data_IF_630834297090
#
_entry.id   IF_630834297090
#
_cell.length_a   1.000
_cell.length_b   1.000
_cell.length_c   1.000
_cell.angle_alpha   90.00
_cell.angle_beta   90.00
_cell.angle_gamma   90.00
#
_symmetry.space_group_name_H-M   'P 1'
#
loop_
_entity.id
_entity.type
_entity.pdbx_description
1 polymer ?
#
# COMPACT_ATOMS: atom_id res chain seq x y z
N UNK A 1 -16.47 -5.74 -11.75
CA UNK A 1 -15.07 -5.39 -11.32
C UNK A 1 -15.00 -3.80 -10.86
N UNK A 2 -14.04 -3.15 -10.58
CA UNK A 2 -13.81 -1.87 -10.38
C UNK A 2 -12.26 -1.32 -10.92
N UNK A 3 -12.33 -0.09 -11.79
CA UNK A 3 -11.49 -0.28 -12.29
C UNK A 3 -11.46 1.48 -12.62
N UNK A 4 -10.61 2.38 -13.19
CA UNK A 4 -10.88 3.66 -13.17
C UNK A 4 -9.83 4.17 -14.48
N UNK A 5 -10.58 4.83 -15.13
CA UNK A 5 -10.06 5.47 -16.55
C UNK A 5 -9.73 6.86 -16.41
N UNK A 6 -9.12 7.27 -16.98
CA UNK A 6 -8.61 8.78 -17.32
C UNK A 6 -8.05 8.99 -18.85
N UNK A 7 -8.26 10.46 -19.16
CA UNK A 7 -7.67 10.35 -20.38
C UNK A 7 -6.74 11.92 -19.88
N UNK A 8 -5.86 12.25 -20.66
CA UNK A 8 -5.00 13.81 -20.54
C UNK A 8 -3.68 13.04 -20.79
N UNK A 9 -2.39 14.12 -21.04
CA UNK A 9 -1.80 13.69 -21.24
C UNK A 9 -0.43 12.42 -20.66
N UNK A 10 -0.73 12.83 -19.43
CA UNK A 10 -0.33 11.47 -18.29
C UNK A 10 -1.22 10.22 -18.03
N UNK A 11 -2.52 10.27 -18.48
CA UNK A 11 -3.03 8.98 -18.41
C UNK A 11 -3.14 8.40 -19.43
N UNK A 12 -3.52 9.31 -20.76
CA UNK A 12 -3.87 8.64 -22.42
C UNK A 12 -3.37 7.75 -22.86
N UNK A 13 -1.54 8.11 -22.46
CA UNK A 13 -0.50 7.22 -23.11
C UNK A 13 -0.65 5.74 -22.61
N UNK A 14 -1.27 5.54 -21.05
CA UNK A 14 -1.46 4.23 -20.46
C UNK A 14 -2.25 3.58 -21.05
N UNK A 15 -3.93 4.41 -21.16
CA UNK A 15 -4.73 3.76 -21.97
C UNK A 15 -4.51 3.52 -23.48
N UNK A 16 -4.00 3.86 -24.09
CA UNK A 16 -3.44 3.59 -25.49
C UNK A 16 -2.87 2.17 -25.30
N UNK A 17 -1.57 2.01 -24.61
CA UNK A 17 -1.13 0.77 -24.31
C UNK A 17 -2.04 -0.45 -23.30
N UNK A 18 -2.95 0.04 -22.96
CA UNK A 18 -4.04 -1.02 -22.41
C UNK A 18 -4.63 -1.38 -23.54
N UNK A 19 -5.01 -0.88 -24.59
CA UNK A 19 -5.82 -0.63 -26.18
C UNK A 19 -4.89 -2.02 -27.00
N UNK A 20 -3.94 -0.84 -27.22
CA UNK A 20 -2.93 -2.07 -27.36
C UNK A 20 -2.53 -3.43 -26.97
N UNK A 21 -2.68 -3.81 -25.54
CA UNK A 21 -2.40 -4.75 -25.62
C UNK A 21 -4.05 -5.84 -25.68
N UNK A 22 -4.97 -5.23 -25.31
CA UNK A 22 -6.25 -6.00 -25.94
C UNK A 22 -6.00 -6.41 -27.43
N UNK A 23 -5.43 -6.10 -27.84
CA UNK A 23 -5.36 -5.97 -29.35
C UNK A 23 -4.44 -7.15 -29.52
N UNK A 24 -3.06 -7.28 -28.85
CA UNK A 24 -2.23 -8.55 -29.38
C UNK A 24 -3.15 -9.63 -28.23
N UNK A 25 -4.38 -9.52 -27.47
CA UNK A 25 -4.96 -10.95 -27.42
C UNK A 25 -6.41 -11.22 -27.95
N UNK A 26 -6.51 -10.02 -29.37
CA UNK A 26 -7.54 -10.84 -29.90
C UNK A 26 -9.00 -9.83 -29.59
N UNK A 27 -8.90 -8.87 -28.65
CA UNK A 27 -10.01 -8.75 -27.63
C UNK A 27 -9.70 -6.62 -28.21
N UNK A 28 -9.30 -6.63 -29.02
CA UNK A 28 -9.73 -5.11 -29.88
C UNK A 28 -11.03 -4.59 -29.63
N UNK A 29 -11.12 -3.24 -29.67
CA UNK A 29 -12.23 -2.73 -29.86
C UNK A 29 -11.87 -1.42 -30.91
N UNK A 30 -13.25 -1.33 -32.06
CA UNK A 30 -12.65 -0.08 -32.60
C UNK A 30 -12.95 1.26 -32.37
N UNK A 31 -13.54 1.35 -31.45
CA UNK A 31 -14.38 2.68 -30.72
C UNK A 31 -13.59 3.22 -30.07
N UNK A 32 -12.67 2.28 -28.95
CA UNK A 32 -11.38 2.81 -28.20
C UNK A 32 -9.93 3.13 -28.75
N UNK A 33 -10.12 2.96 -30.00
CA UNK A 33 -8.42 2.62 -30.59
C UNK A 33 -9.12 4.19 -31.40
N UNK A 34 -9.90 4.76 -31.62
CA UNK A 34 -10.44 5.85 -32.57
C UNK A 34 -9.92 6.88 -31.53
N UNK A 35 -10.25 7.16 -30.15
CA UNK A 35 -10.19 8.13 -29.64
C UNK A 35 -8.93 8.36 -29.09
N UNK A 36 -8.78 9.35 -28.98
CA UNK A 36 -7.45 10.43 -28.87
C UNK A 36 -7.75 10.49 -26.93
N UNK A 37 -6.74 9.12 -26.23
CA UNK A 37 -7.00 9.50 -24.74
C UNK A 37 -6.43 10.52 -24.61
N UNK A 38 -5.38 10.91 -25.31
CA UNK A 38 -3.84 12.45 -24.61
C UNK A 38 -4.95 13.23 -25.00
N UNK A 39 -5.09 13.38 -25.96
CA UNK A 39 -6.44 14.88 -26.08
C UNK A 39 -7.63 14.98 -25.28
N UNK A 40 -8.36 13.73 -24.88
CA UNK A 40 -9.51 13.53 -23.87
C UNK A 40 -8.65 13.77 -22.67
N UNK A 41 -9.46 15.54 -22.10
CA UNK A 41 -8.86 15.91 -21.25
C UNK A 41 -8.85 14.98 -19.56
N UNK A 42 -8.17 15.46 -18.46
CA UNK A 42 -8.07 14.74 -17.25
C UNK A 42 -10.07 15.45 -16.79
N UNK A 43 -11.11 14.39 -16.39
CA UNK A 43 -12.32 14.65 -15.82
C UNK A 43 -13.25 15.02 -17.15
N UNK A 44 -12.93 15.00 -18.37
CA UNK A 44 -13.62 15.21 -19.32
C UNK A 44 -14.61 13.99 -19.91
N UNK A 45 -14.53 12.85 -19.06
CA UNK A 45 -15.08 11.34 -19.30
C UNK A 45 -16.15 11.46 -18.65
N UNK A 46 -17.67 11.47 -19.79
CA UNK A 46 -18.54 11.47 -19.54
C UNK A 46 -19.76 10.22 -19.31
N UNK A 47 -20.45 10.01 -18.70
CA UNK A 47 -21.32 8.71 -18.73
C UNK A 47 -21.29 8.08 -19.50
N UNK A 48 -21.91 8.82 -20.52
CA UNK A 48 -22.45 8.40 -21.85
C UNK A 48 -20.55 7.72 -22.32
N UNK A 49 -19.66 8.21 -23.05
CA UNK A 49 -18.15 8.30 -22.80
C UNK A 49 -18.07 7.08 -21.96
N UNK A 50 -18.50 6.67 -20.67
CA UNK A 50 -18.39 5.83 -19.30
C UNK A 50 -18.49 4.59 -19.91
N UNK A 51 -19.92 4.79 -20.40
CA UNK A 51 -20.61 3.81 -21.30
C UNK A 51 -20.68 2.86 -22.34
N UNK A 52 -19.99 3.17 -22.77
CA UNK A 52 -19.19 2.97 -24.42
C UNK A 52 -18.02 1.74 -23.69
N UNK A 53 -16.91 3.22 -23.11
CA UNK A 53 -15.73 2.00 -22.25
C UNK A 53 -15.38 1.16 -21.68
N UNK A 54 -16.40 1.45 -20.64
CA UNK A 54 -16.38 -0.11 -19.63
C UNK A 54 -16.21 -1.59 -20.07
N UNK A 55 -17.55 -1.24 -20.87
CA UNK A 55 -17.94 -3.12 -20.97
C UNK A 55 -16.75 -3.78 -21.91
N UNK A 56 -15.94 -3.36 -23.09
CA UNK A 56 -14.95 -3.73 -23.69
C UNK A 56 -13.31 -4.22 -22.72
N UNK A 57 -13.34 -2.99 -21.90
CA UNK A 57 -12.28 -3.37 -21.10
C UNK A 57 -12.41 -3.96 -19.58
N UNK A 58 -13.72 -4.29 -19.26
CA UNK A 58 -14.16 -5.36 -18.19
C UNK A 58 -13.83 -6.13 -18.43
N UNK A 59 -14.42 -6.81 -20.15
CA UNK A 59 -14.53 -7.98 -20.15
C UNK A 59 -12.61 -8.25 -20.61
N UNK A 60 -11.73 -8.06 -20.96
CA UNK A 60 -10.48 -8.07 -20.91
C UNK A 60 -9.82 -8.25 -19.26
N UNK A 61 -10.16 -7.49 -18.87
CA UNK A 61 -9.72 -7.54 -17.38
C UNK A 61 -10.07 -8.69 -16.82
N UNK A 62 -11.63 -9.17 -16.68
CA UNK A 62 -12.11 -10.57 -16.46
C UNK A 62 -11.11 -11.68 -17.27
N UNK A 63 -10.87 -11.93 -18.21
CA UNK A 63 -9.86 -12.96 -18.72
C UNK A 63 -8.45 -13.02 -18.37
N UNK A 64 -8.35 -12.37 -16.84
CA UNK A 64 -6.97 -12.03 -16.33
C UNK A 64 -7.32 -12.15 -14.73
N UNK A 65 -5.98 -12.94 -14.24
CA UNK A 65 -6.15 -12.99 -12.52
C UNK A 65 -5.23 -11.10 -12.55
N UNK A 66 -5.40 -10.84 -11.10
CA UNK A 66 -5.09 -9.47 -10.99
C UNK A 66 -3.31 -9.55 -10.81
N UNK A 67 -2.57 -10.83 -10.96
CA UNK A 67 -1.30 -11.16 -10.97
C UNK A 67 -0.76 -11.07 -12.64
N UNK A 68 -1.37 -11.39 -13.21
CA UNK A 68 -1.01 -10.97 -14.38
C UNK A 68 -1.07 -9.95 -15.04
N UNK A 69 -2.14 -9.07 -14.82
CA UNK A 69 -3.04 -7.66 -15.07
C UNK A 69 -1.63 -6.69 -14.74
N UNK A 70 -1.28 -7.11 -13.31
CA UNK A 70 -0.30 -6.48 -12.31
C UNK A 70 1.28 -6.71 -13.14
N UNK A 71 1.57 -7.65 -13.41
CA UNK A 71 3.13 -7.83 -14.30
C UNK A 71 2.77 -7.24 -15.76
N UNK A 72 1.25 -7.76 -16.28
CA UNK A 72 1.10 -7.15 -17.83
C UNK A 72 1.30 -5.79 -17.54
N UNK A 73 0.87 -4.58 -16.61
CA UNK A 73 1.06 -3.16 -16.49
C UNK A 73 2.13 -2.74 -16.25
N UNK A 74 3.10 -3.49 -14.94
CA UNK A 74 4.11 -3.05 -15.09
C UNK A 74 5.15 -2.85 -16.66
N UNK A 75 5.04 -4.27 -17.40
CA UNK A 75 6.03 -4.57 -18.52
C UNK A 75 5.46 -3.23 -19.43
N UNK A 76 4.45 -3.57 -19.53
CA UNK A 76 3.81 -2.07 -21.17
C UNK A 76 3.89 -0.82 -19.94
N UNK A 77 4.09 -0.72 -19.42
CA UNK A 77 3.72 1.08 -19.03
C UNK A 77 2.31 1.18 -18.45
N UNK A 78 1.35 0.74 -18.45
CA UNK A 78 0.34 0.83 -17.91
C UNK A 78 0.14 1.02 -16.57
N UNK A 79 -0.86 2.37 -16.24
CA UNK A 79 -1.08 2.84 -14.94
C UNK A 79 -2.25 1.86 -14.69
N UNK A 80 -2.23 0.41 -13.78
CA UNK A 80 -2.83 -0.57 -13.34
C UNK A 80 -2.00 -1.46 -12.44
N UNK A 81 -3.45 -1.11 -11.27
CA UNK A 81 -2.77 -1.45 -10.00
C UNK A 81 -4.05 -2.05 -9.25
N UNK A 82 -3.65 -3.43 -8.59
CA UNK A 82 -4.66 -4.43 -7.67
C UNK A 82 -4.91 -3.34 -6.89
N UNK A 83 -6.49 -3.94 -6.46
CA UNK A 83 -6.84 -3.71 -5.04
C UNK A 83 -6.23 -4.09 -4.09
N UNK A 84 -5.22 -4.31 -3.51
CA UNK A 84 -5.07 -5.52 -2.66
C UNK A 84 -5.47 -5.14 -1.30
N UNK A 85 -5.53 -6.57 -0.96
CA UNK A 85 -6.54 -6.91 0.95
C UNK A 85 -4.99 -7.13 1.35
N UNK A 86 -5.61 -7.08 2.88
CA UNK A 86 -4.22 -6.89 3.44
C UNK A 86 -3.62 -8.35 3.43
N UNK A 87 -3.76 -9.53 3.04
CA UNK A 87 -3.11 -10.88 2.71
C UNK A 87 -2.45 -10.88 1.24
N UNK A 88 -2.84 -9.88 0.42
CA UNK A 88 -2.02 -9.68 -0.95
C UNK A 88 -0.76 -8.62 -0.46
N UNK A 89 -0.95 -7.71 0.70
CA UNK A 89 0.24 -6.86 1.01
C UNK A 89 1.42 -7.63 1.61
N UNK A 90 0.56 -8.78 2.97
CA UNK A 90 1.81 -9.78 3.83
C UNK A 90 2.37 -10.45 2.40
N UNK A 91 1.93 -10.61 1.07
CA UNK A 91 2.74 -11.21 0.18
C UNK A 91 3.16 -10.72 -0.74
N UNK A 92 2.79 -9.53 -0.97
CA UNK A 92 4.20 -8.23 -1.78
C UNK A 92 5.44 -8.71 -1.78
N UNK A 93 5.48 -9.39 -3.22
CA UNK A 93 6.97 -9.29 -3.57
C UNK A 93 8.09 -8.08 -3.64
N UNK A 94 7.70 -7.04 -3.46
CA UNK A 94 8.33 -5.60 -3.06
C UNK A 94 8.32 -5.51 -2.02
N UNK A 95 7.54 -5.77 -1.13
CA UNK A 95 7.30 -5.16 0.06
C UNK A 95 8.65 -6.48 0.73
N UNK A 96 8.56 -7.67 0.12
CA UNK A 96 9.28 -8.83 1.26
C UNK A 96 10.80 -8.51 0.51
N UNK A 97 11.15 -7.62 -0.73
CA UNK A 97 12.46 -7.68 -1.43
C UNK A 97 12.85 -6.49 -0.77
N UNK A 98 12.26 -5.35 0.08
CA UNK A 98 12.63 -4.85 0.66
C UNK A 98 12.95 -4.44 2.23
N UNK A 99 12.88 -5.74 2.70
CA UNK A 99 12.50 -6.08 4.04
C UNK A 99 11.26 -5.17 5.07
N UNK A 100 10.63 -4.95 4.08
CA UNK A 100 9.33 -4.23 4.72
C UNK A 100 8.60 -4.71 6.03
N UNK A 101 8.84 -6.48 6.52
CA UNK A 101 7.87 -6.46 7.45
C UNK A 101 9.13 -6.92 8.53
N UNK A 102 9.01 -6.78 9.41
CA UNK A 102 9.78 -7.55 10.75
C UNK A 102 9.19 -7.92 11.79
N UNK A 103 10.09 -9.25 12.05
CA UNK A 103 9.45 -10.16 13.16
C UNK A 103 9.89 -9.37 14.44
N UNK A 104 9.18 -9.10 15.18
CA UNK A 104 9.22 -8.99 16.69
C UNK A 104 8.71 -10.22 17.68
N UNK A 105 9.97 -10.68 18.55
CA UNK A 105 9.20 -11.64 19.71
C UNK A 105 8.98 -10.42 20.92
N UNK A 106 7.60 -11.48 20.77
CA UNK A 106 6.51 -11.01 22.52
C UNK A 106 6.94 -11.90 23.02
N UNK A 107 7.56 -12.06 24.71
CA UNK A 107 7.67 -12.33 25.25
C UNK A 107 6.26 -13.47 26.30
N UNK A 108 6.01 -11.83 26.41
CA UNK A 108 4.77 -12.08 27.34
C UNK A 108 3.57 -13.27 26.55
N UNK A 109 3.25 -13.17 25.08
CA UNK A 109 2.79 -14.03 24.43
C UNK A 109 3.11 -14.83 23.90
N UNK A 110 4.63 -15.23 24.16
CA UNK A 110 5.16 -16.59 23.70
C UNK A 110 5.31 -16.84 22.42
N UNK A 111 5.21 -15.67 21.25
CA UNK A 111 4.85 -15.60 20.24
C UNK A 111 5.71 -14.54 19.67
N UNK A 112 5.65 -14.79 18.19
CA UNK A 112 6.23 -13.64 17.58
C UNK A 112 5.32 -12.55 16.25
N UNK A 113 5.68 -11.88 16.17
CA UNK A 113 4.76 -10.92 15.77
C UNK A 113 4.83 -10.36 14.34
N UNK A 114 4.64 -10.13 13.06
CA UNK A 114 4.88 -9.54 12.09
C UNK A 114 4.74 -8.16 12.14
N UNK A 115 5.47 -7.25 12.78
CA UNK A 115 5.70 -5.67 12.25
C UNK A 115 5.54 -5.28 10.81
N UNK A 116 4.56 -3.93 10.42
CA UNK A 116 4.79 -3.18 9.53
C UNK A 116 6.55 -2.13 9.90
N UNK A 117 7.51 -2.56 8.88
CA UNK A 117 8.35 -2.03 9.18
C UNK A 117 8.44 -0.12 8.59
N UNK A 118 9.82 0.46 8.59
CA UNK A 118 9.53 1.60 8.38
C UNK A 118 9.06 2.11 7.17
N UNK A 119 8.33 3.18 6.86
CA UNK A 119 7.67 3.75 5.91
C UNK A 119 8.60 5.07 5.36
N UNK A 120 9.95 4.97 5.80
CA UNK A 120 11.09 5.36 4.29
C UNK A 120 12.23 4.48 5.01
N UNK A 121 12.63 4.17 4.21
CA UNK A 121 14.52 3.83 3.89
C UNK A 121 15.24 4.57 3.72
N UNK A 122 16.31 5.37 4.77
CA UNK A 122 17.09 6.36 4.20
C UNK A 122 18.81 5.59 5.18
N UNK A 123 19.73 6.03 3.92
CA UNK A 123 20.95 6.10 4.08
C UNK A 123 21.54 6.34 5.32
N UNK A 124 21.37 7.60 5.51
CA UNK A 124 22.00 8.40 6.18
C UNK A 124 21.28 8.35 8.22
N UNK A 125 20.22 7.99 7.84
CA UNK A 125 19.39 7.55 9.45
C UNK A 125 18.50 6.64 9.05
N UNK A 126 18.99 5.16 9.41
CA UNK A 126 17.56 4.59 9.03
C UNK A 126 16.79 4.21 9.98
N UNK A 127 15.54 4.60 9.75
CA UNK A 127 14.18 4.22 10.37
C UNK A 127 14.42 2.99 10.90
N UNK A 128 14.14 2.70 12.60
CA UNK A 128 14.30 1.09 13.02
C UNK A 128 13.25 0.73 14.39
N UNK A 129 12.95 0.22 14.28
CA UNK A 129 11.71 -0.54 15.08
C UNK A 129 12.81 -0.84 16.37
N UNK A 130 12.85 -0.05 17.77
CA UNK A 130 13.43 -0.06 18.77
C UNK A 130 13.28 -1.20 19.66
N UNK A 131 12.22 -0.87 20.20
CA UNK A 131 11.52 -1.99 21.19
C UNK A 131 10.38 -1.94 20.75
N UNK A 132 9.54 -2.84 21.84
CA UNK A 132 8.46 -2.82 21.39
C UNK A 132 7.58 -2.38 21.98
N UNK A 133 5.85 -2.11 22.13
CA UNK A 133 5.03 -1.43 22.57
C UNK A 133 5.08 -1.69 24.24
N UNK A 134 5.60 -0.28 24.79
CA UNK A 134 5.54 -0.41 26.58
C UNK A 134 4.43 -1.44 27.36
N UNK A 135 4.63 -2.09 28.18
CA UNK A 135 4.21 -2.21 29.12
C UNK A 135 3.33 -1.51 30.20
N UNK A 136 1.88 -1.12 30.78
CA UNK A 136 1.28 -0.18 31.27
C UNK A 136 2.79 0.04 32.90
N UNK A 137 2.83 1.03 32.93
CA UNK A 137 3.72 1.32 34.16
C UNK A 137 5.43 0.55 33.93
N UNK A 138 5.59 -0.05 32.92
CA UNK A 138 7.33 -0.72 32.48
C UNK A 138 8.51 0.11 32.42
N UNK A 139 8.02 1.52 32.58
CA UNK A 139 9.52 2.48 32.58
C UNK A 139 9.14 3.63 33.95
N UNK A 140 8.42 3.29 34.63
CA UNK A 140 8.15 4.18 36.07
C UNK A 140 9.20 4.23 36.69
N UNK A 141 10.04 3.28 36.62
CA UNK A 141 11.49 3.09 37.63
C UNK A 141 12.08 4.01 36.79
N UNK A 142 12.74 4.06 35.76
CA UNK A 142 13.61 4.15 34.86
C UNK A 142 13.70 5.97 35.00
N UNK A 143 11.71 6.22 34.55
CA UNK A 143 11.96 8.27 34.42
C UNK A 143 11.70 8.77 35.56
N UNK A 144 11.16 8.17 37.16
CA UNK A 144 10.88 8.81 38.23
C UNK A 144 12.30 8.37 39.26
N UNK A 145 13.15 7.32 39.04
CA UNK A 145 13.89 7.13 40.34
C UNK A 145 15.71 8.14 39.63
N UNK A 146 15.60 7.23 38.02
CA UNK A 146 17.33 7.36 37.38
C UNK A 146 16.59 9.11 36.88
N UNK A 147 15.80 8.86 35.89
CA UNK A 147 15.81 10.62 35.05
C UNK A 147 15.29 11.64 35.97
N UNK A 148 14.45 11.57 36.82
CA UNK A 148 13.93 12.69 37.94
C UNK A 148 14.32 12.72 38.98
N UNK A 149 15.31 11.46 39.46
CA UNK A 149 16.20 11.54 40.96
C UNK A 149 15.24 11.29 42.02
N UNK A 150 13.46 11.09 41.93
CA UNK A 150 12.94 11.11 43.13
C UNK A 150 13.65 9.69 43.81
N UNK A 151 13.57 9.30 44.89
CA UNK A 151 13.95 8.67 46.00
C UNK A 151 12.41 7.08 46.46
N UNK A 152 13.29 5.90 46.16
CA UNK A 152 12.10 4.92 46.32
C UNK A 152 10.87 4.98 47.34
N UNK A 153 10.98 5.68 48.56
CA UNK A 153 9.91 6.12 48.99
C UNK A 153 8.53 7.10 48.50
N UNK A 154 9.37 8.40 47.64
CA UNK A 154 8.77 9.20 46.42
C UNK A 154 7.83 8.26 46.09
N UNK A 155 8.49 7.08 45.24
CA UNK A 155 7.82 6.45 44.23
C UNK A 155 6.74 5.29 45.12
N UNK A 156 6.61 4.95 46.00
CA UNK A 156 6.08 4.18 46.78
C UNK A 156 4.95 4.96 46.96
N UNK A 157 4.99 6.37 47.76
CA UNK A 157 4.27 7.22 48.21
C UNK A 157 2.98 7.77 46.93
N UNK A 158 3.73 8.01 45.57
CA UNK A 158 3.17 8.49 44.27
C UNK A 158 2.08 7.01 43.60
N UNK A 159 2.25 5.66 44.48
CA UNK A 159 1.67 4.67 43.69
C UNK A 159 0.73 3.95 44.92
N UNK A 160 0.71 4.81 46.34
CA UNK A 160 -0.39 4.75 47.25
C UNK A 160 -1.11 5.89 46.84
N UNK A 161 -1.15 7.15 46.09
CA UNK A 161 -2.14 8.35 46.08
C UNK A 161 -2.41 7.95 44.79
N UNK A 162 -2.39 6.53 43.98
CA UNK A 162 -2.55 6.00 42.59
C UNK A 162 -2.69 6.75 41.42
N UNK A 163 -1.43 8.07 41.84
CA UNK A 163 -0.69 8.60 40.62
C UNK A 163 -0.23 7.98 39.24
N UNK A 164 0.45 6.58 40.17
CA UNK A 164 1.52 6.25 39.16
C UNK A 164 1.35 4.65 39.26
#
# INVERSE_FOLDING_TARGET
>A
MNFQLSGGAGAGRSVNNLIQWMEEEDMGDSFLKELDWVELGYGTITKELLERVVPPVERFLLNHTKAELFEGAVTRRILLFPVSTPRDILNYTQLHARGYFQEMRHPELATTITYLGPFVQASGMPLKLRRLPPKLGEHNAEIYLDELGLTGEDLVRLREADVV
#
